data_IF_868137444430
#
_entry.id   IF_868137444430
#
_cell.length_a   1.000
_cell.length_b   1.000
_cell.length_c   1.000
_cell.angle_alpha   90.00
_cell.angle_beta   90.00
_cell.angle_gamma   90.00
#
_symmetry.space_group_name_H-M   'P 1'
#
loop_
_entity.id
_entity.type
_entity.pdbx_description
1 polymer ?
#
# COMPACT_ATOMS: atom_id res chain seq x y z
N UNK A 1 -17.91 4.09 14.36
CA UNK A 1 -16.68 4.23 14.51
C UNK A 1 -16.46 5.79 14.25
N UNK A 2 -15.79 6.58 14.74
CA UNK A 2 -15.19 7.99 14.30
C UNK A 2 -14.27 8.22 13.41
N UNK A 3 -14.74 9.26 12.50
CA UNK A 3 -13.65 9.56 11.59
C UNK A 3 -11.96 9.44 11.89
N UNK A 4 -11.61 9.90 13.00
CA UNK A 4 -10.23 9.62 13.49
C UNK A 4 -9.92 8.35 13.92
N UNK A 5 -10.57 7.40 14.77
CA UNK A 5 -10.40 5.89 14.57
C UNK A 5 -10.36 5.22 12.96
N UNK A 6 -11.04 5.62 12.30
CA UNK A 6 -10.98 5.20 11.09
C UNK A 6 -9.46 5.29 10.28
N UNK A 7 -9.09 6.88 10.34
CA UNK A 7 -8.07 6.82 9.44
C UNK A 7 -6.62 6.94 10.55
N UNK A 8 -6.99 6.35 11.77
CA UNK A 8 -5.52 5.92 12.81
C UNK A 8 -5.55 4.13 12.11
N UNK A 9 -6.47 3.79 11.87
CA UNK A 9 -6.42 2.32 11.33
C UNK A 9 -5.91 2.37 9.87
N UNK A 10 -6.44 2.81 9.30
CA UNK A 10 -6.06 3.30 7.72
C UNK A 10 -4.39 3.50 7.66
N UNK A 11 -3.89 4.01 8.91
CA UNK A 11 -2.36 4.29 8.66
C UNK A 11 -1.17 3.15 9.37
N UNK A 12 -2.16 2.40 10.44
CA UNK A 12 -1.44 1.61 11.58
C UNK A 12 -1.68 0.28 9.69
N UNK A 13 -2.46 0.17 9.57
CA UNK A 13 -2.59 -0.58 8.05
C UNK A 13 -1.76 -0.58 6.84
N UNK A 14 -1.86 0.81 6.17
CA UNK A 14 -0.87 1.59 5.72
C UNK A 14 0.61 1.35 6.43
N UNK A 15 1.07 1.12 7.13
CA UNK A 15 2.44 1.00 7.30
C UNK A 15 2.72 -0.03 7.62
N UNK A 16 1.68 -0.94 7.67
CA UNK A 16 2.25 -2.63 7.98
C UNK A 16 2.55 -2.69 6.60
N UNK A 17 1.38 -2.49 5.64
CA UNK A 17 1.84 -2.83 3.95
C UNK A 17 3.22 -2.70 3.94
N UNK A 18 3.50 -0.99 3.76
CA UNK A 18 5.17 -0.79 3.36
C UNK A 18 5.87 -1.19 4.51
N UNK A 19 5.76 -1.96 5.42
CA UNK A 19 6.90 -3.18 6.21
C UNK A 19 6.67 -4.35 5.35
N UNK A 20 5.35 -5.03 5.13
CA UNK A 20 5.07 -6.10 4.07
C UNK A 20 6.06 -6.50 2.76
N UNK A 21 6.59 -4.72 2.31
CA UNK A 21 6.92 -5.12 0.89
C UNK A 21 8.19 -4.32 1.73
N UNK A 22 8.89 -4.12 2.24
CA UNK A 22 10.33 -3.82 2.87
C UNK A 22 11.13 -5.32 2.99
N UNK A 23 10.52 -6.35 3.74
CA UNK A 23 10.62 -7.49 4.43
C UNK A 23 10.14 -8.93 3.43
N UNK A 24 9.69 -8.59 2.50
CA UNK A 24 9.36 -9.77 1.31
C UNK A 24 10.59 -10.14 0.21
N UNK A 25 11.49 -8.82 0.06
CA UNK A 25 12.53 -9.20 -0.44
C UNK A 25 13.74 -10.20 0.44
N UNK A 26 13.41 -9.67 1.34
CA UNK A 26 14.50 -10.42 2.72
C UNK A 26 14.18 -11.71 2.78
N UNK A 27 12.96 -12.27 3.07
CA UNK A 27 12.43 -13.48 3.17
C UNK A 27 12.32 -14.22 1.92
N UNK A 28 12.60 -13.77 0.97
CA UNK A 28 12.93 -14.22 -0.58
C UNK A 28 14.20 -14.82 -0.67
N UNK A 29 15.21 -13.94 0.14
CA UNK A 29 16.39 -14.09 -0.22
C UNK A 29 17.09 -13.49 -1.12
N UNK A 30 18.28 -12.67 -1.02
CA UNK A 30 18.77 -11.76 -2.66
C UNK A 30 19.35 -12.69 -3.85
N UNK A 31 19.35 -13.67 -3.74
CA UNK A 31 19.64 -14.77 -4.81
C UNK A 31 18.66 -15.00 -5.53
N UNK A 32 17.18 -15.24 -5.01
CA UNK A 32 15.71 -15.16 -5.78
C UNK A 32 15.90 -14.23 -6.51
N UNK A 33 15.87 -12.69 -5.98
CA UNK A 33 15.59 -11.17 -6.69
C UNK A 33 16.50 -11.13 -7.59
N UNK A 34 17.49 -11.99 -7.39
CA UNK A 34 18.50 -11.37 -8.58
C UNK A 34 17.97 -11.70 -10.06
N UNK A 35 17.37 -13.42 -10.01
CA UNK A 35 16.73 -14.36 -11.35
C UNK A 35 15.89 -12.66 -11.72
N UNK A 36 15.44 -13.42 -13.46
CA UNK A 36 14.60 -12.64 -13.90
C UNK A 36 13.37 -12.46 -13.52
N UNK A 37 13.05 -13.55 -13.19
CA UNK A 37 11.74 -13.27 -11.75
C UNK A 37 11.60 -12.46 -10.83
N UNK A 38 12.60 -12.61 -10.32
CA UNK A 38 13.02 -11.65 -8.82
C UNK A 38 12.95 -10.25 -9.26
N UNK A 39 13.26 -9.86 -10.56
CA UNK A 39 13.19 -8.43 -10.94
C UNK A 39 11.80 -7.95 -11.24
N UNK A 40 11.51 -9.01 -11.88
CA UNK A 40 9.93 -8.83 -12.35
C UNK A 40 9.09 -8.47 -11.32
N UNK A 41 9.19 -9.24 -10.23
CA UNK A 41 8.77 -9.12 -9.03
C UNK A 41 8.64 -7.81 -8.34
N UNK A 42 10.40 -7.43 -8.18
CA UNK A 42 10.77 -6.44 -7.93
C UNK A 42 10.00 -5.49 -8.56
N UNK A 43 9.52 -4.87 -9.95
CA UNK A 43 9.42 -4.18 -10.30
C UNK A 43 7.80 -4.13 -9.99
N UNK A 44 7.46 -5.11 -10.21
CA UNK A 44 5.86 -5.24 -9.57
C UNK A 44 5.46 -4.51 -8.37
N UNK A 45 5.95 -5.11 -7.73
CA UNK A 45 5.91 -4.14 -5.99
C UNK A 45 6.19 -2.84 -5.96
N UNK A 46 7.43 -2.11 -6.77
CA UNK A 46 7.99 -0.87 -6.63
C UNK A 46 6.29 0.06 -6.60
N UNK A 47 5.39 -0.55 -7.68
CA UNK A 47 4.48 0.66 -7.88
C UNK A 47 3.13 0.61 -6.31
N UNK A 48 3.10 -0.44 -6.10
CA UNK A 48 2.12 -0.41 -5.04
C UNK A 48 2.85 0.65 -4.09
N UNK A 49 4.40 0.08 -3.68
CA UNK A 49 5.00 0.53 -2.46
C UNK A 49 5.34 2.10 -2.62
N UNK A 50 5.28 2.37 -4.01
CA UNK A 50 5.33 3.95 -3.99
C UNK A 50 3.94 4.74 -3.80
N UNK A 51 2.99 3.94 -4.04
CA UNK A 51 1.09 4.22 -3.79
C UNK A 51 1.13 4.27 -2.46
N UNK A 52 1.35 3.37 -1.39
CA UNK A 52 1.32 3.19 -0.32
C UNK A 52 2.24 4.35 0.65
N UNK A 53 3.15 4.73 0.13
CA UNK A 53 4.09 5.82 0.21
C UNK A 53 3.13 6.88 0.63
N UNK A 54 3.43 7.48 -0.66
CA UNK A 54 2.13 8.28 -1.09
C UNK A 54 0.64 8.48 -0.44
N UNK A 55 -0.03 7.76 -0.16
CA UNK A 55 -1.22 7.45 0.22
C UNK A 55 -0.57 7.45 2.52
N UNK A 56 0.22 7.04 2.66
CA UNK A 56 0.64 7.26 3.75
C UNK A 56 1.17 8.89 3.98
N UNK A 57 1.52 9.74 3.62
CA UNK A 57 1.89 11.07 3.32
C UNK A 57 0.77 11.97 3.41
N UNK A 58 -0.68 11.19 2.09
CA UNK A 58 -1.89 12.38 2.26
C UNK A 58 -2.84 11.93 3.70
N UNK A 59 -2.67 10.41 3.94
CA UNK A 59 -3.43 10.07 5.20
C UNK A 59 -3.36 11.28 6.30
N UNK A 60 -2.09 11.62 6.56
CA UNK A 60 -1.37 12.01 7.81
C UNK A 60 -1.97 13.45 7.18
N UNK A 61 -2.29 14.16 5.80
CA UNK A 61 -2.80 15.27 6.05
C UNK A 61 -3.64 15.36 6.40
N UNK A 62 -4.50 14.66 5.64
CA UNK A 62 -6.03 14.14 5.59
C UNK A 62 -6.94 14.52 7.38
N UNK A 63 -5.91 13.74 8.20
CA UNK A 63 -6.17 13.70 9.43
C UNK A 63 -6.48 15.38 10.07
N UNK A 64 -5.84 16.37 9.16
CA UNK A 64 -5.72 17.58 9.74
C UNK A 64 -7.35 18.66 9.05
N UNK A 65 -7.97 17.56 8.36
CA UNK A 65 -8.96 17.91 7.50
C UNK A 65 -10.39 18.02 8.19
N UNK A 66 -11.46 18.59 8.29
CA UNK A 66 -12.77 19.12 8.86
C UNK A 66 -13.32 17.56 9.42
N UNK A 67 -14.33 17.91 10.51
CA UNK A 67 -15.47 16.77 10.51
C UNK A 67 -16.02 15.74 9.88
N UNK A 68 -16.42 16.48 8.66
CA UNK A 68 -17.80 16.26 7.82
C UNK A 68 -17.03 15.82 6.61
N UNK A 69 -16.01 15.23 6.52
CA UNK A 69 -15.52 14.93 4.91
C UNK A 69 -16.35 13.63 4.54
N UNK A 70 -17.10 13.97 3.45
CA UNK A 70 -18.02 12.43 3.33
C UNK A 70 -16.92 11.05 2.34
N UNK A 71 -16.07 11.53 2.25
CA UNK A 71 -15.31 10.78 1.13
C UNK A 71 -14.14 9.98 1.68
N UNK A 72 -14.18 9.37 3.19
CA UNK A 72 -13.94 8.77 3.96
C UNK A 72 -13.84 7.29 3.29
N UNK A 73 -15.36 6.79 2.56
CA UNK A 73 -15.24 5.75 1.90
C UNK A 73 -14.69 5.27 1.06
N UNK A 74 -14.27 6.48 -0.10
CA UNK A 74 -13.39 6.38 -0.80
C UNK A 74 -12.21 6.16 -1.02
N UNK A 75 -11.59 6.88 0.60
CA UNK A 75 -10.42 6.87 0.60
C UNK A 75 -9.87 4.93 1.45
N UNK A 76 -10.82 4.64 1.78
CA UNK A 76 -10.86 3.36 1.86
C UNK A 76 -10.61 2.52 0.97
N UNK A 77 -11.15 2.92 -0.22
CA UNK A 77 -11.38 2.05 -1.69
C UNK A 77 -10.56 2.21 -2.29
N UNK A 78 -9.46 3.56 -1.84
CA UNK A 78 -8.26 3.73 -2.82
C UNK A 78 -6.89 2.87 -1.75
N UNK A 79 -6.72 2.83 -0.74
CA UNK A 79 -6.25 1.83 -0.04
C UNK A 79 -5.96 0.09 -0.68
N UNK A 80 -6.92 -0.14 -1.40
CA UNK A 80 -7.93 -1.25 -1.57
C UNK A 80 -6.91 -1.50 -3.65
N UNK A 81 -6.78 -0.33 -4.22
CA UNK A 81 -6.77 -0.27 -5.99
C UNK A 81 -5.10 -1.22 -6.16
N UNK A 82 -4.32 -0.87 -5.33
CA UNK A 82 -2.77 -1.16 -5.48
C UNK A 82 -3.00 -2.83 -5.53
N UNK A 83 -3.71 -3.43 -4.39
CA UNK A 83 -3.88 -4.86 -4.33
C UNK A 83 -4.54 -5.42 -5.82
N UNK A 84 -5.62 -5.15 -5.88
CA UNK A 84 -6.33 -5.34 -7.01
C UNK A 84 -5.29 -5.24 -8.10
N UNK A 85 -4.80 -4.04 -8.62
CA UNK A 85 -4.02 -4.16 -9.43
C UNK A 85 -2.95 -5.25 -9.29
N UNK A 86 -2.35 -4.87 -8.46
CA UNK A 86 -1.17 -6.38 -8.95
C UNK A 86 -1.33 -7.62 -8.80
N UNK A 87 -3.09 -7.75 -8.58
CA UNK A 87 -3.36 -9.14 -8.45
C UNK A 87 -4.01 -9.40 -9.83
N UNK A 88 -4.21 -8.21 -10.48
CA UNK A 88 -4.05 -8.52 -12.27
C UNK A 88 -2.89 -8.61 -13.09
N UNK A 89 -1.98 -7.67 -12.56
CA UNK A 89 -0.57 -7.91 -12.78
C UNK A 89 -0.20 -9.32 -12.97
N UNK A 90 -0.40 -9.78 -11.75
CA UNK A 90 0.08 -11.37 -11.42
C UNK A 90 -0.52 -12.51 -12.25
N UNK A 91 -1.69 -12.03 -12.68
CA UNK A 91 -3.00 -12.83 -13.30
C UNK A 91 -2.43 -12.71 -15.20
N UNK A 92 -2.05 -12.34 -15.52
CA UNK A 92 -1.53 -11.98 -16.45
C UNK A 92 0.13 -12.45 -16.98
N UNK A 93 0.52 -13.01 -16.18
CA UNK A 93 1.97 -13.24 -16.13
C UNK A 93 2.04 -14.41 -15.64
#
# INVERSE_FOLDING_TARGET
MSKAQTLKILSVITFLEIVGMVVWPIILGWGQLMSSAGKLLFTIFLLPFIYYIGFFVFLSRYVKRENNDQNIGLLIFSNVVPIIGLLYVLDVF
#
